data_IF_135090911853
#
_entry.id   IF_135090911853
#
_cell.length_a   1.000
_cell.length_b   1.000
_cell.length_c   1.000
_cell.angle_alpha   90.00
_cell.angle_beta   90.00
_cell.angle_gamma   90.00
#
_symmetry.space_group_name_H-M   'P 1'
#
loop_
_entity.id
_entity.type
_entity.pdbx_description
1 polymer ?
#
# COMPACT_ATOMS: atom_id res chain seq x y z
N UNK A 1 15.37 -8.10 5.63
CA UNK A 1 14.66 -9.07 5.53
C UNK A 1 13.30 -8.14 5.74
N UNK A 2 12.32 -7.61 4.63
CA UNK A 2 13.29 -7.06 3.47
C UNK A 2 11.98 -6.25 3.32
N UNK A 3 12.22 -5.16 2.19
CA UNK A 3 11.27 -3.88 2.06
C UNK A 3 10.36 -4.24 1.18
N UNK A 4 9.27 -4.17 1.26
CA UNK A 4 8.24 -4.48 -0.06
C UNK A 4 7.89 -3.77 -0.56
N UNK A 5 8.36 -3.64 -2.04
CA UNK A 5 8.01 -2.88 -3.07
C UNK A 5 7.15 -3.12 -4.16
N UNK A 6 5.62 -2.36 -3.90
CA UNK A 6 5.03 -2.90 -5.08
C UNK A 6 4.99 -1.89 -6.37
N UNK A 7 4.79 -1.30 -7.28
CA UNK A 7 4.94 -0.57 -8.45
C UNK A 7 3.80 -0.83 -9.19
N UNK A 8 3.22 0.25 -9.89
CA UNK A 8 1.74 0.35 -11.12
C UNK A 8 2.57 -0.30 -12.05
N UNK A 9 1.98 -0.92 -13.14
CA UNK A 9 1.50 -1.37 -14.18
C UNK A 9 2.48 -0.51 -15.33
N UNK A 10 2.18 0.93 -15.04
CA UNK A 10 2.61 2.23 -15.84
C UNK A 10 4.10 2.49 -15.17
N UNK A 11 4.62 1.70 -14.13
CA UNK A 11 5.38 2.51 -13.24
C UNK A 11 5.99 4.28 -12.73
N UNK A 12 4.68 4.31 -12.82
CA UNK A 12 3.93 5.71 -12.52
C UNK A 12 4.16 6.12 -11.06
N UNK A 13 3.68 5.40 -10.12
CA UNK A 13 3.86 5.09 -9.26
C UNK A 13 4.31 3.67 -8.37
N UNK A 14 5.16 4.06 -7.45
CA UNK A 14 5.88 3.06 -6.34
C UNK A 14 5.46 3.45 -5.14
N UNK A 15 4.98 1.93 -4.21
CA UNK A 15 4.89 1.98 -3.26
C UNK A 15 5.34 1.13 -1.79
N UNK A 16 6.70 1.79 -0.79
CA UNK A 16 7.74 0.99 -0.37
C UNK A 16 6.78 1.00 0.94
N UNK A 17 6.72 -0.61 1.30
CA UNK A 17 6.40 -0.76 2.26
C UNK A 17 7.11 -1.08 3.60
N UNK A 18 7.38 -0.70 4.99
CA UNK A 18 8.18 -0.39 6.03
C UNK A 18 8.06 -1.62 6.57
N UNK A 19 6.60 -2.20 6.73
CA UNK A 19 6.68 -3.62 7.55
C UNK A 19 5.53 -4.59 6.77
N UNK A 20 5.99 -5.55 6.16
CA UNK A 20 5.02 -6.31 6.12
C UNK A 20 3.63 -7.06 6.73
N UNK A 21 3.89 -7.05 8.33
CA UNK A 21 2.82 -7.29 9.14
C UNK A 21 2.36 -6.40 10.27
N UNK A 22 1.43 -6.17 10.46
CA UNK A 22 1.45 -5.58 11.56
C UNK A 22 0.19 -5.60 12.63
N UNK A 23 0.80 -5.68 13.91
CA UNK A 23 0.37 -6.11 15.26
C UNK A 23 -0.44 -5.51 15.92
N UNK A 24 -2.09 -5.84 15.51
CA UNK A 24 -2.90 -5.09 16.83
C UNK A 24 -2.43 -5.66 17.74
N UNK A 25 -1.94 -4.69 18.57
CA UNK A 25 -2.31 -4.34 19.97
C UNK A 25 -3.97 -4.00 20.74
N UNK A 26 -4.12 -5.24 21.67
CA UNK A 26 -5.38 -4.84 22.39
C UNK A 26 -5.85 -3.26 22.84
N UNK A 27 -4.91 -2.15 22.82
CA UNK A 27 -5.11 -0.72 23.12
C UNK A 27 -4.61 -0.10 21.42
N UNK A 28 -3.82 -0.48 20.72
CA UNK A 28 -3.07 -0.09 19.76
C UNK A 28 -3.03 -0.22 18.33
N UNK A 29 -2.79 0.34 17.41
CA UNK A 29 -2.11 -0.41 16.27
C UNK A 29 -0.78 -0.15 15.70
N UNK A 30 -0.04 -1.28 15.50
CA UNK A 30 1.89 -0.46 14.84
C UNK A 30 1.31 0.53 14.09
N UNK A 31 1.83 1.44 14.09
CA UNK A 31 1.97 2.51 12.98
C UNK A 31 2.36 2.30 11.49
N UNK A 32 1.50 2.54 10.66
CA UNK A 32 1.85 2.04 8.64
C UNK A 32 3.00 3.01 8.65
N UNK A 33 4.14 2.87 8.60
CA UNK A 33 5.21 3.57 7.98
C UNK A 33 5.71 2.88 6.77
N UNK A 34 4.82 3.57 5.89
CA UNK A 34 4.96 3.14 4.44
C UNK A 34 5.41 4.93 3.37
N UNK A 35 6.12 4.56 2.24
CA UNK A 35 6.67 5.69 1.54
C UNK A 35 5.69 5.03 -0.03
N UNK A 36 5.11 6.72 -0.51
CA UNK A 36 4.65 6.38 -1.92
C UNK A 36 5.68 7.47 -2.70
N UNK A 37 5.77 7.18 -3.98
CA UNK A 37 7.04 7.86 -4.89
C UNK A 37 5.72 7.66 -6.28
N UNK A 38 5.42 9.60 -6.36
CA UNK A 38 4.68 9.50 -7.68
C UNK A 38 6.00 10.56 -8.51
N UNK A 39 5.54 9.84 -9.98
CA UNK A 39 5.92 10.95 -10.73
C UNK A 39 5.25 12.37 -11.22
N UNK A 40 6.51 13.09 -10.57
CA UNK A 40 5.70 14.32 -11.11
C UNK A 40 4.57 15.02 -12.10
N UNK A 41 5.24 14.60 -12.95
CA UNK A 41 4.69 14.71 -14.78
C UNK A 41 3.05 14.10 -14.62
N UNK A 42 2.79 12.90 -13.63
CA UNK A 42 1.48 12.05 -13.72
C UNK A 42 0.75 13.01 -12.75
N UNK A 43 1.18 14.09 -11.71
CA UNK A 43 0.22 14.28 -10.81
C UNK A 43 -0.26 15.61 -11.46
N UNK A 44 0.11 16.25 -12.53
CA UNK A 44 -0.69 17.33 -13.16
C UNK A 44 -1.97 17.19 -13.43
N UNK A 45 -2.68 15.96 -13.94
CA UNK A 45 -4.00 15.54 -14.53
C UNK A 45 -4.45 14.81 -13.41
N UNK A 46 -3.51 14.05 -12.62
CA UNK A 46 -4.12 13.37 -11.92
C UNK A 46 -4.37 13.52 -10.30
N UNK A 47 -5.05 12.78 -9.34
CA UNK A 47 -4.88 12.58 -7.66
C UNK A 47 -4.57 11.29 -7.43
N UNK A 48 -3.82 11.00 -6.64
CA UNK A 48 -3.51 9.70 -6.21
C UNK A 48 -4.00 9.81 -4.71
N UNK A 49 -4.42 8.59 -4.84
CA UNK A 49 -5.63 8.65 -3.24
C UNK A 49 -4.92 6.65 -2.72
N UNK A 50 -4.88 6.60 -1.36
CA UNK A 50 -4.42 5.53 -0.82
C UNK A 50 -5.83 4.98 0.30
N UNK A 51 -5.55 3.88 0.31
CA UNK A 51 -7.10 2.50 0.73
C UNK A 51 -6.02 1.73 1.59
N UNK A 52 -6.34 2.47 3.02
CA UNK A 52 -6.43 0.83 4.28
C UNK A 52 -8.12 -0.05 4.09
N UNK A 53 -7.52 -1.16 3.64
CA UNK A 53 -8.47 -2.18 3.47
C UNK A 53 -8.07 -3.12 4.13
N UNK A 54 -9.10 -3.56 5.40
CA UNK A 54 -9.27 -4.84 6.18
C UNK A 54 -10.28 -5.37 5.74
N UNK A 55 -9.74 -7.19 5.25
CA UNK A 55 -10.42 -7.78 5.39
C UNK A 55 -11.00 -9.13 5.42
N UNK A 56 -11.64 -9.95 6.14
CA UNK A 56 -11.94 -11.13 6.79
C UNK A 56 -10.79 -12.21 5.67
N UNK A 57 -10.47 -13.15 6.54
CA UNK A 57 -9.67 -13.74 5.46
C UNK A 57 -11.00 -15.02 5.14
N UNK A 58 -11.10 -15.88 4.10
CA UNK A 58 -12.17 -16.46 3.79
C UNK A 58 -13.04 -16.06 2.32
N UNK A 59 -13.16 -14.80 2.64
CA UNK A 59 -13.68 -14.23 1.34
C UNK A 59 -12.72 -14.27 -0.06
N UNK A 60 -13.51 -14.78 -1.28
CA UNK A 60 -12.65 -15.41 -2.31
C UNK A 60 -12.11 -14.64 -3.19
N UNK A 61 -12.28 -12.93 -3.52
CA UNK A 61 -11.70 -12.20 -4.33
C UNK A 61 -10.15 -11.80 -3.58
N UNK A 62 -9.30 -11.88 -4.28
CA UNK A 62 -8.07 -11.50 -3.86
C UNK A 62 -7.56 -10.20 -4.15
N UNK A 63 -7.63 -9.23 -2.59
CA UNK A 63 -7.01 -7.68 -3.17
C UNK A 63 -5.72 -7.43 -3.69
N UNK A 64 -4.69 -8.41 -3.45
CA UNK A 64 -3.30 -8.25 -3.90
C UNK A 64 -3.25 -8.18 -5.09
N UNK A 65 -3.97 -7.76 -6.17
CA UNK A 65 -3.89 -7.21 -7.32
C UNK A 65 -3.78 -5.71 -7.75
N UNK A 66 -4.39 -4.86 -6.91
CA UNK A 66 -4.75 -3.73 -6.55
C UNK A 66 -3.31 -3.23 -6.07
N UNK A 67 -2.82 -2.54 -7.72
CA UNK A 67 -1.47 -2.00 -7.80
C UNK A 67 -0.98 -1.84 -8.56
#
# INVERSE_FOLDING_TARGET
LGERVKSSPNCKLKVYLGKQDFVDHLDKVDLVDDMVIVDPDYLKDHKVFATLTSRPRGHREGLWSRL
#
